data_IF_719782002778
#
_entry.id   IF_719782002778
#
_cell.length_a   1.000
_cell.length_b   1.000
_cell.length_c   1.000
_cell.angle_alpha   90.00
_cell.angle_beta   90.00
_cell.angle_gamma   90.00
#
_symmetry.space_group_name_H-M   'P 1'
#
loop_
_entity.id
_entity.type
_entity.pdbx_description
1 polymer ?
#
# COMPACT_ATOMS: atom_id res chain seq x y z
N UNK A 1 2.96 9.38 -4.66
CA UNK A 1 2.71 10.53 -4.45
C UNK A 1 1.94 10.81 -3.44
N UNK A 2 1.57 12.33 -2.54
CA UNK A 2 0.79 12.70 -1.73
C UNK A 2 -0.81 12.36 -2.01
N UNK A 3 -0.99 12.99 -3.12
CA UNK A 3 -2.18 13.47 -3.88
C UNK A 3 -2.54 11.91 -4.15
N UNK A 4 -1.91 10.52 -4.59
CA UNK A 4 -2.74 9.50 -4.44
C UNK A 4 -3.00 8.55 -3.34
N UNK A 5 -2.29 9.21 -2.17
CA UNK A 5 -2.71 8.35 -0.79
C UNK A 5 -3.87 9.21 -0.49
N UNK A 6 -3.84 10.77 -0.31
CA UNK A 6 -5.13 11.37 0.10
C UNK A 6 -6.08 11.12 -0.92
N UNK A 7 -6.35 10.94 -2.06
CA UNK A 7 -7.41 10.42 -3.10
C UNK A 7 -7.88 8.44 -2.58
N UNK A 8 -6.80 7.78 -2.13
CA UNK A 8 -7.24 6.24 -1.72
C UNK A 8 -7.82 6.59 -0.41
N UNK A 9 -7.40 7.30 0.49
CA UNK A 9 -8.22 7.75 1.80
C UNK A 9 -9.57 7.99 1.55
N UNK A 10 -9.62 8.77 0.75
CA UNK A 10 -10.83 10.07 0.51
C UNK A 10 -12.06 8.71 -0.16
N UNK A 11 -11.28 8.11 -0.67
CA UNK A 11 -12.38 6.68 -1.65
C UNK A 11 -12.47 5.55 -0.37
N UNK A 12 -11.98 5.52 0.80
CA UNK A 12 -12.16 4.88 1.50
C UNK A 12 -11.14 3.33 1.55
N UNK A 13 -10.01 3.21 0.34
CA UNK A 13 -9.73 2.36 0.53
C UNK A 13 -8.54 1.58 1.89
N UNK A 14 -8.27 0.20 2.11
CA UNK A 14 -7.65 0.23 3.12
C UNK A 14 -6.75 -0.08 2.70
N UNK A 15 -5.80 0.01 1.78
CA UNK A 15 -4.90 -0.60 0.66
C UNK A 15 -4.33 0.38 -0.85
N UNK A 16 -3.19 1.02 -1.03
CA UNK A 16 -2.83 1.41 -1.99
C UNK A 16 -1.37 0.24 -2.38
N UNK A 17 -1.34 0.05 -3.67
CA UNK A 17 -0.31 -0.65 -4.09
C UNK A 17 0.12 0.43 -5.44
N UNK A 18 1.63 0.60 -5.49
CA UNK A 18 1.97 1.02 -6.57
C UNK A 18 3.41 0.51 -7.27
N UNK A 19 3.73 0.81 -8.21
CA UNK A 19 4.80 -0.02 -8.78
C UNK A 19 5.68 1.03 -9.02
N UNK A 20 5.61 2.06 -8.39
CA UNK A 20 7.24 2.80 -8.36
C UNK A 20 7.16 2.92 -6.74
N UNK A 21 8.36 3.76 -6.30
CA UNK A 21 8.38 4.28 -5.14
C UNK A 21 7.65 5.47 -4.32
N UNK A 22 7.33 5.50 -3.15
CA UNK A 22 6.32 6.60 -2.89
C UNK A 22 7.40 7.34 -2.05
N UNK A 23 7.03 8.55 -2.24
CA UNK A 23 7.85 9.84 -1.36
C UNK A 23 7.91 9.79 0.09
N UNK A 24 9.01 10.41 0.52
CA UNK A 24 9.34 9.99 2.23
C UNK A 24 7.76 10.82 2.70
N UNK A 25 7.45 12.06 2.09
CA UNK A 25 5.98 12.32 2.54
C UNK A 25 4.74 11.75 2.30
N UNK A 26 4.77 11.47 1.35
CA UNK A 26 3.55 9.90 1.20
C UNK A 26 3.74 9.27 2.23
N UNK A 27 4.57 8.68 2.30
CA UNK A 27 4.91 7.58 3.56
C UNK A 27 3.75 8.00 4.38
N UNK A 28 4.38 9.23 5.49
CA UNK A 28 3.77 9.77 6.42
C UNK A 28 2.85 10.52 6.34
N UNK A 29 2.35 10.46 4.84
CA UNK A 29 0.76 10.84 5.14
C UNK A 29 -0.24 9.01 5.36
N UNK A 30 0.29 8.87 4.27
CA UNK A 30 -0.36 7.27 4.64
C UNK A 30 -0.04 6.81 5.80
N UNK A 31 0.67 6.69 6.98
CA UNK A 31 0.83 6.39 7.86
C UNK A 31 -0.14 7.28 9.01
N UNK A 32 -0.31 8.42 8.96
CA UNK A 32 -0.82 9.67 9.83
C UNK A 32 -2.52 9.01 8.95
N UNK A 33 -2.75 8.71 8.01
CA UNK A 33 -4.22 8.16 7.55
C UNK A 33 -4.53 6.49 7.78
N UNK A 34 -3.81 6.20 8.13
CA UNK A 34 -4.05 4.49 8.90
C UNK A 34 -3.87 3.68 7.68
N UNK A 35 -3.25 4.13 6.44
CA UNK A 35 -3.62 3.49 4.84
C UNK A 35 -2.40 2.26 4.80
N UNK A 36 -2.74 0.97 4.14
CA UNK A 36 -1.65 0.23 3.70
C UNK A 36 -0.84 0.95 2.70
N UNK A 37 0.32 1.35 2.70
CA UNK A 37 0.93 1.66 1.64
C UNK A 37 1.90 0.36 1.08
N UNK A 38 1.74 0.00 0.10
CA UNK A 38 2.77 -0.95 -0.75
C UNK A 38 3.29 0.05 -2.23
N UNK A 39 4.62 -0.07 -2.43
CA UNK A 39 5.17 0.61 -3.38
C UNK A 39 6.63 -0.71 -4.34
N UNK A 40 7.39 -0.34 -4.80
CA UNK A 40 8.36 -1.08 -5.85
C UNK A 40 7.51 -2.43 -6.10
N UNK A 41 5.95 -2.88 -6.33
CA UNK A 41 5.59 -3.55 -6.82
C UNK A 41 5.88 -4.18 -8.40
N UNK A 42 6.72 -5.48 -8.31
CA UNK A 42 6.79 -5.99 -9.65
C UNK A 42 6.73 -7.39 -9.51
N UNK A 43 5.74 -8.12 -9.95
CA UNK A 43 5.32 -9.81 -9.92
C UNK A 43 5.12 -9.98 -8.58
N UNK A 44 5.74 -10.72 -7.94
CA UNK A 44 5.46 -11.39 -6.18
C UNK A 44 6.82 -10.48 -6.06
N UNK A 45 7.11 -9.98 -5.97
CA UNK A 45 8.09 -8.57 -4.76
C UNK A 45 7.21 -7.06 -4.96
N UNK A 46 7.24 -6.66 -3.39
CA UNK A 46 6.93 -5.75 -3.15
C UNK A 46 7.20 -4.83 -1.82
N UNK A 47 7.20 -3.84 -1.92
CA UNK A 47 7.69 -3.35 -0.30
C UNK A 47 6.73 -3.05 0.19
N UNK A 48 6.35 -3.65 1.65
CA UNK A 48 5.38 -2.32 2.45
C UNK A 48 6.00 -1.16 3.64
N UNK A 49 4.98 -0.02 2.72
CA UNK A 49 5.59 1.35 3.73
C UNK A 49 4.69 1.45 4.99
N UNK A 50 3.86 1.45 5.16
CA UNK A 50 2.96 1.25 6.00
C UNK A 50 1.97 0.44 6.57
N UNK A 51 1.42 -0.33 7.75
CA UNK A 51 0.67 -0.95 8.22
C UNK A 51 1.04 -2.56 7.85
N UNK A 52 2.05 -2.76 7.71
CA UNK A 52 2.67 -4.23 7.63
C UNK A 52 1.59 -5.22 8.61
N UNK A 53 1.72 -4.82 9.99
CA UNK A 53 0.46 -6.00 10.11
C UNK A 53 -1.01 -6.20 9.70
N UNK A 54 -1.28 -5.18 8.61
CA UNK A 54 -2.70 -6.00 7.98
C UNK A 54 -2.22 -6.93 7.04
N UNK A 55 -1.09 -7.41 6.91
CA UNK A 55 -0.49 -8.43 5.28
C UNK A 55 -0.07 -9.38 5.82
N UNK A 56 -1.08 -10.61 6.05
CA UNK A 56 -0.40 -12.09 6.18
C UNK A 56 0.20 -12.75 5.51
N UNK A 57 0.80 -13.47 4.88
CA UNK A 57 1.68 -14.57 4.12
C UNK A 57 0.37 -15.47 4.02
N UNK A 58 -0.55 -14.98 2.67
CA UNK A 58 -1.23 -16.57 2.60
C UNK A 58 -1.03 -17.08 1.67
N UNK A 59 -1.22 -18.30 1.17
CA UNK A 59 -1.10 -19.06 -0.15
C UNK A 59 -2.11 -18.95 -0.63
N UNK A 60 -1.87 -18.25 -1.61
CA UNK A 60 -3.25 -17.89 -2.98
C UNK A 60 -3.70 -19.31 -3.59
N UNK A 61 -4.84 -19.47 -2.90
CA UNK A 61 -5.62 -21.17 -3.32
C UNK A 61 -5.99 -20.51 -4.66
N UNK A 62 -6.00 -21.12 -5.36
CA UNK A 62 -6.40 -20.87 -7.31
C UNK A 62 -7.95 -21.54 -6.69
N UNK A 63 -8.88 -20.97 -7.13
CA UNK A 63 -10.09 -21.15 -7.04
C UNK A 63 -10.32 -21.31 -8.52
N UNK A 64 -9.55 -22.48 -8.96
CA UNK A 64 -10.81 -22.95 -10.59
C UNK A 64 -11.92 -23.82 -10.41
#
# INVERSE_FOLDING_TARGET
SVDMVQKAVIAGSPLLIAVSAPTALAVRTAEAAGLTLVGIARGADFEIFTRADRITQGRTSDVA
#
